data_IF_957794620131
#
_entry.id   IF_957794620131
#
_cell.length_a   1.000
_cell.length_b   1.000
_cell.length_c   1.000
_cell.angle_alpha   90.00
_cell.angle_beta   90.00
_cell.angle_gamma   90.00
#
_symmetry.space_group_name_H-M   'P 1'
#
loop_
_entity.id
_entity.type
_entity.pdbx_description
1 polymer ?
#
# COMPACT_ATOMS: atom_id res chain seq x y z
N UNK A 1 28.44 10.64 16.68
CA UNK A 1 27.51 11.35 16.87
C UNK A 1 25.58 11.17 16.52
N UNK A 2 25.51 10.53 16.68
CA UNK A 2 23.76 9.86 15.99
C UNK A 2 23.19 10.64 16.53
N UNK A 3 21.84 11.50 16.08
CA UNK A 3 21.53 12.48 16.40
C UNK A 3 19.61 11.43 16.39
N UNK A 4 19.16 10.82 17.71
CA UNK A 4 18.30 10.49 17.20
C UNK A 4 16.95 11.21 17.53
N UNK A 5 16.15 10.67 16.36
CA UNK A 5 14.62 12.12 16.02
C UNK A 5 13.36 11.43 16.77
N UNK A 6 13.22 12.09 17.29
CA UNK A 6 12.02 11.50 18.12
C UNK A 6 10.82 12.17 17.56
N UNK A 7 10.35 11.88 16.22
CA UNK A 7 9.15 12.78 16.06
C UNK A 7 7.70 11.68 16.67
N UNK A 8 6.78 12.31 16.84
CA UNK A 8 5.33 12.04 17.86
C UNK A 8 5.06 11.06 17.01
N UNK A 9 5.60 9.76 17.07
CA UNK A 9 4.64 8.63 16.27
C UNK A 9 5.16 7.31 17.07
N UNK A 10 4.62 6.44 16.81
CA UNK A 10 5.58 4.94 17.97
C UNK A 10 6.48 4.37 17.17
N UNK A 11 7.17 5.29 16.79
CA UNK A 11 8.54 4.35 16.02
C UNK A 11 9.96 5.41 16.62
N UNK A 12 10.87 4.56 16.57
CA UNK A 12 12.24 5.30 16.97
C UNK A 12 12.97 5.20 15.36
N UNK A 13 13.67 6.20 15.01
CA UNK A 13 14.25 6.41 13.90
C UNK A 13 15.65 7.03 14.12
N UNK A 14 16.70 6.30 13.20
CA UNK A 14 17.61 7.08 13.45
C UNK A 14 17.72 7.75 12.19
N UNK A 15 18.34 8.77 12.07
CA UNK A 15 18.38 9.67 10.91
C UNK A 15 19.98 9.37 10.12
N UNK A 16 20.07 9.09 8.87
CA UNK A 16 21.11 8.47 8.05
C UNK A 16 21.65 9.40 7.27
N UNK A 17 20.87 9.99 6.30
CA UNK A 17 21.58 11.01 5.62
C UNK A 17 20.72 12.60 5.09
N UNK A 18 21.07 13.54 5.22
CA UNK A 18 20.73 15.07 4.22
C UNK A 18 21.05 14.86 3.20
N UNK A 19 20.32 15.24 1.86
CA UNK A 19 20.66 15.50 0.61
C UNK A 19 19.53 16.06 0.22
N UNK A 20 19.81 17.16 0.47
CA UNK A 20 19.10 18.83 0.33
C UNK A 20 17.84 18.47 1.42
N UNK A 21 16.95 19.35 1.00
CA UNK A 21 15.45 19.47 2.16
C UNK A 21 14.63 18.46 2.58
N UNK A 22 15.34 16.94 2.79
CA UNK A 22 14.81 15.71 2.74
C UNK A 22 15.70 14.85 3.74
N UNK A 23 15.41 14.25 4.82
CA UNK A 23 15.98 13.54 5.78
C UNK A 23 15.44 12.16 5.46
N UNK A 24 16.58 11.20 5.26
CA UNK A 24 16.50 9.48 5.29
C UNK A 24 16.19 9.15 6.62
N UNK A 25 15.53 8.18 7.26
CA UNK A 25 15.40 7.81 8.44
C UNK A 25 15.50 5.99 8.04
N UNK A 26 15.83 5.67 8.69
CA UNK A 26 15.42 3.78 8.80
C UNK A 26 15.29 3.38 10.09
N UNK A 27 14.06 2.51 10.10
CA UNK A 27 13.84 2.33 11.36
C UNK A 27 14.35 1.05 12.30
N UNK A 28 14.70 1.84 13.42
CA UNK A 28 15.39 0.77 14.48
C UNK A 28 14.43 -0.22 15.30
N UNK A 29 13.58 -0.18 16.03
CA UNK A 29 12.70 -0.96 16.42
C UNK A 29 10.86 -0.14 16.24
N UNK A 30 10.48 -1.57 16.19
CA UNK A 30 8.98 -0.98 16.18
C UNK A 30 8.21 -1.34 17.70
N UNK A 31 7.55 -0.25 18.24
CA UNK A 31 7.20 -0.01 19.73
C UNK A 31 5.69 -1.01 19.66
N UNK A 32 4.91 -0.94 18.82
CA UNK A 32 3.69 -1.60 18.38
C UNK A 32 3.39 -1.12 17.22
N UNK A 33 3.03 -2.63 16.30
CA UNK A 33 2.50 -2.69 14.93
C UNK A 33 0.96 -2.10 15.22
N UNK A 34 0.75 -1.30 13.71
CA UNK A 34 -0.17 -1.18 13.58
C UNK A 34 -1.78 -1.84 13.33
N UNK A 35 -2.76 -1.58 13.41
CA UNK A 35 -3.79 -2.78 13.33
C UNK A 35 -3.96 -3.29 11.86
N UNK A 36 -3.59 -2.67 11.05
CA UNK A 36 -3.93 -2.83 9.27
C UNK A 36 -2.45 -3.76 9.05
N UNK A 37 -1.66 -3.73 9.71
CA UNK A 37 -0.05 -4.53 9.56
C UNK A 37 -0.19 -6.09 9.34
N UNK A 38 0.50 -6.57 8.43
CA UNK A 38 0.54 -8.04 7.84
C UNK A 38 1.95 -8.33 7.28
N UNK A 39 2.19 -9.67 7.77
CA UNK A 39 3.58 -10.22 7.12
C UNK A 39 3.61 -10.44 5.98
N UNK A 40 4.65 -9.95 5.21
CA UNK A 40 5.11 -9.89 3.65
C UNK A 40 4.87 -11.07 2.79
N UNK A 41 4.44 -11.29 1.85
CA UNK A 41 4.11 -12.31 1.55
C UNK A 41 5.57 -12.88 0.41
N UNK A 42 6.35 -11.35 0.68
CA UNK A 42 7.52 -11.75 -0.93
C UNK A 42 8.87 -11.01 0.32
N UNK A 43 9.59 -12.36 0.44
CA UNK A 43 10.95 -12.78 0.90
C UNK A 43 12.03 -11.62 0.82
N UNK A 44 12.21 -10.72 -0.43
CA UNK A 44 12.60 -10.03 -1.19
C UNK A 44 12.01 -8.37 -0.82
N UNK A 45 11.21 -8.18 0.31
CA UNK A 45 10.11 -7.04 0.50
C UNK A 45 11.71 -6.20 1.26
N UNK A 46 12.46 -6.47 1.87
CA UNK A 46 13.62 -5.71 2.62
C UNK A 46 14.55 -4.74 2.14
N UNK A 47 15.47 -5.23 0.60
CA UNK A 47 15.61 -4.76 -0.35
C UNK A 47 14.95 -4.53 -1.54
N UNK A 48 14.28 -5.09 -2.08
CA UNK A 48 13.15 -4.68 -3.55
C UNK A 48 12.35 -3.61 -3.27
N UNK A 49 12.64 -2.52 -3.83
CA UNK A 49 11.76 -1.19 -3.66
C UNK A 49 10.46 -1.46 -4.76
N UNK A 50 9.99 -2.65 -4.91
CA UNK A 50 9.39 -3.15 -5.93
C UNK A 50 7.39 -2.60 -4.94
N UNK A 51 7.60 -3.45 -4.23
CA UNK A 51 6.39 -3.72 -3.31
C UNK A 51 6.28 -2.74 -2.24
N UNK A 52 6.12 -1.81 -2.00
CA UNK A 52 5.76 -0.73 -0.86
C UNK A 52 4.74 -1.02 0.34
N UNK A 53 3.84 -1.48 -0.02
CA UNK A 53 2.76 -1.26 1.05
C UNK A 53 2.24 -2.87 1.22
N UNK A 54 3.11 -3.89 0.54
CA UNK A 54 2.81 -5.32 1.03
C UNK A 54 2.48 -5.57 2.52
N UNK A 55 3.51 -4.76 3.28
CA UNK A 55 2.81 -5.22 4.48
C UNK A 55 1.65 -4.75 5.50
N UNK A 56 0.58 -4.40 4.06
CA UNK A 56 -0.76 -4.06 5.00
C UNK A 56 -2.04 -4.80 4.19
N UNK A 57 -2.52 -4.92 5.08
CA UNK A 57 -3.84 -5.62 5.11
C UNK A 57 -4.47 -5.17 3.69
N UNK A 58 -4.93 -5.79 2.64
CA UNK A 58 -5.49 -5.71 1.67
C UNK A 58 -6.10 -4.68 1.10
N UNK A 59 -7.11 -3.84 2.25
CA UNK A 59 -8.24 -3.13 2.12
C UNK A 59 -7.19 -1.65 2.27
N UNK A 60 -5.88 -1.56 3.41
CA UNK A 60 -5.25 -0.68 3.30
C UNK A 60 -4.39 -0.10 1.95
N UNK A 61 -3.76 -1.34 1.05
CA UNK A 61 -3.48 -1.01 -0.29
C UNK A 61 -3.64 -0.51 -1.10
N UNK A 62 -5.44 -0.82 -1.16
CA UNK A 62 -6.48 -0.48 -2.10
C UNK A 62 -6.63 0.84 -1.83
N UNK A 63 -6.94 1.49 -0.29
CA UNK A 63 -6.53 2.73 0.09
C UNK A 63 -5.52 3.58 -0.24
N UNK A 64 -4.36 2.95 -0.05
CA UNK A 64 -3.00 4.11 -0.23
C UNK A 64 -2.78 4.19 -1.78
N UNK A 65 -3.33 2.79 -2.87
CA UNK A 65 -3.05 3.24 -4.28
C UNK A 65 -4.36 4.33 -4.78
N UNK A 66 -5.36 4.06 -3.77
CA UNK A 66 -6.33 5.33 -4.77
C UNK A 66 -6.07 6.65 -4.21
N UNK A 67 -5.86 7.18 -2.96
CA UNK A 67 -4.67 8.04 -2.44
C UNK A 67 -3.77 8.45 -3.70
N UNK A 68 -2.72 7.67 -3.91
CA UNK A 68 -1.63 7.96 -4.74
C UNK A 68 -2.11 8.13 -5.39
N UNK A 69 -3.24 7.53 -6.84
CA UNK A 69 -3.80 8.24 -8.32
C UNK A 69 -4.40 9.61 -7.91
N UNK A 70 -4.99 9.54 -6.88
CA UNK A 70 -6.16 11.05 -6.24
C UNK A 70 -4.86 12.46 -6.69
N UNK A 71 -3.60 12.22 -6.09
CA UNK A 71 -2.08 13.04 -5.40
C UNK A 71 -2.17 13.29 -6.66
N UNK A 72 -1.88 12.13 -7.52
CA UNK A 72 -1.20 12.32 -8.84
C UNK A 72 -2.01 13.41 -9.65
N UNK A 73 -3.56 12.98 -9.49
CA UNK A 73 -4.19 13.48 -10.61
C UNK A 73 -4.25 15.34 -10.32
N UNK A 74 -4.78 15.64 -8.87
CA UNK A 74 -4.67 16.78 -8.43
C UNK A 74 -3.10 18.03 -8.96
N UNK A 75 -1.68 16.92 -8.20
CA UNK A 75 -0.47 17.55 -8.33
C UNK A 75 -0.04 17.82 -10.01
N UNK A 76 -0.43 16.76 -10.83
CA UNK A 76 0.39 17.04 -12.22
C UNK A 76 -0.90 16.75 -13.08
N UNK A 77 -1.81 16.19 -12.67
CA UNK A 77 -3.11 16.48 -13.68
C UNK A 77 -3.44 17.75 -14.07
N UNK A 78 -3.40 18.75 -13.02
CA UNK A 78 -3.98 20.30 -12.70
C UNK A 78 -5.44 20.38 -12.44
N UNK A 79 -6.05 19.00 -11.99
CA UNK A 79 -7.54 19.02 -11.56
C UNK A 79 -7.65 19.70 -10.61
N UNK A 80 -8.96 20.55 -10.25
CA UNK A 80 -9.24 20.58 -8.76
C UNK A 80 -10.05 19.76 -8.34
N UNK A 81 -10.01 19.74 -7.00
CA UNK A 81 -11.15 18.50 -6.05
C UNK A 81 -12.46 18.43 -6.52
N UNK A 82 -12.76 19.56 -6.58
CA UNK A 82 -14.73 19.89 -7.42
C UNK A 82 -14.77 19.32 -8.42
N UNK A 83 -13.84 19.75 -9.60
CA UNK A 83 -13.93 19.05 -10.37
C UNK A 83 -13.81 17.38 -10.71
N UNK A 84 -12.93 16.50 -9.67
CA UNK A 84 -13.15 15.25 -10.20
C UNK A 84 -14.41 14.76 -8.95
N UNK A 85 -15.11 15.36 -8.30
CA UNK A 85 -16.29 15.36 -7.62
C UNK A 85 -17.47 15.08 -8.33
N UNK A 86 -17.72 16.35 -9.35
CA UNK A 86 -18.82 16.37 -10.27
C UNK A 86 -18.63 15.57 -11.48
N UNK A 87 -17.20 15.46 -11.77
CA UNK A 87 -16.86 14.13 -13.22
C UNK A 87 -16.80 12.81 -13.28
N UNK A 88 -17.18 12.75 -11.13
CA UNK A 88 -17.23 10.84 -11.15
C UNK A 88 -15.89 10.82 -11.58
N UNK A 89 -14.79 10.64 -11.73
CA UNK A 89 -13.15 10.46 -12.21
C UNK A 89 -12.93 9.66 -11.16
N UNK A 90 -12.95 9.80 -10.10
CA UNK A 90 -12.46 8.86 -8.90
C UNK A 90 -13.33 8.00 -8.78
N UNK A 91 -13.55 6.81 -9.34
CA UNK A 91 -14.23 5.73 -8.88
C UNK A 91 -13.25 4.56 -7.95
N UNK A 92 -13.97 4.07 -6.63
CA UNK A 92 -13.04 3.35 -5.96
C UNK A 92 -13.07 2.29 -6.81
N UNK A 93 -11.55 1.73 -6.39
CA UNK A 93 -10.74 0.40 -6.83
C UNK A 93 -11.46 -0.63 -6.37
N UNK A 94 -12.48 -1.33 -6.98
CA UNK A 94 -13.21 -2.99 -6.65
C UNK A 94 -12.25 -3.77 -6.47
N UNK A 95 -12.82 -4.24 -5.16
CA UNK A 95 -12.06 -5.98 -4.47
C UNK A 95 -12.92 -6.78 -6.53
N UNK A 96 -12.05 -7.53 -6.66
CA UNK A 96 -13.21 -8.34 -7.37
C UNK A 96 -13.54 -9.99 -6.18
N UNK A 97 -14.36 -9.47 -6.26
CA UNK A 97 -15.34 -10.73 -5.52
C UNK A 97 -14.89 -12.00 -6.00
N UNK A 98 -14.11 -12.71 -5.51
CA UNK A 98 -13.53 -14.14 -6.21
C UNK A 98 -14.52 -15.00 -6.13
N UNK A 99 -16.26 -14.52 -6.55
CA UNK A 99 -17.32 -15.06 -5.94
C UNK A 99 -17.76 -15.55 -7.56
N UNK A 100 -16.88 -15.55 -8.74
CA UNK A 100 -17.53 -15.70 -10.13
C UNK A 100 -16.66 -16.91 -10.60
N UNK A 101 -15.74 -17.13 -10.38
CA UNK A 101 -15.17 -18.27 -10.90
C UNK A 101 -14.71 -19.44 -10.12
N UNK A 102 -15.72 -19.76 -9.73
CA UNK A 102 -16.06 -20.93 -8.95
C UNK A 102 -16.90 -22.23 -9.32
N UNK A 103 -18.32 -21.60 -10.49
CA UNK A 103 -18.96 -22.54 -10.99
C UNK A 103 -18.74 -23.20 -12.15
N UNK A 104 -18.11 -22.53 -12.72
CA UNK A 104 -17.70 -23.36 -14.61
C UNK A 104 -16.79 -24.29 -14.27
N UNK A 105 -15.59 -24.32 -13.04
CA UNK A 105 -14.04 -24.93 -13.26
C UNK A 105 -14.73 -26.61 -12.46
N UNK A 106 -15.09 -26.15 -11.21
CA UNK A 106 -15.55 -27.30 -10.53
C UNK A 106 -16.30 -28.75 -11.15
N UNK A 107 -16.93 -28.76 -12.29
CA UNK A 107 -17.46 -29.47 -12.64
C UNK A 107 -16.57 -30.08 -13.94
N UNK A 108 -15.83 -29.66 -14.47
CA UNK A 108 -14.77 -30.48 -15.23
C UNK A 108 -13.65 -31.43 -14.88
N UNK A 109 -13.43 -31.18 -13.27
CA UNK A 109 -12.40 -32.84 -12.70
C UNK A 109 -13.69 -33.75 -12.32
N UNK A 110 -14.64 -33.92 -12.01
CA UNK A 110 -15.39 -35.29 -11.44
C UNK A 110 -15.75 -36.21 -12.64
N UNK A 111 -15.47 -35.81 -14.02
CA UNK A 111 -15.72 -36.86 -15.10
C UNK A 111 -14.08 -37.88 -15.73
N UNK A 112 -13.18 -37.92 -14.46
CA UNK A 112 -12.20 -38.39 -14.91
C UNK A 112 -11.41 -39.50 -13.76
N UNK A 113 -12.36 -39.98 -12.68
CA UNK A 113 -12.35 -41.09 -12.21
C UNK A 113 -13.91 -41.95 -12.43
N UNK A 114 -14.10 -42.77 -13.28
CA UNK A 114 -14.94 -43.56 -13.52
C UNK A 114 -14.79 -45.17 -14.14
#
# INVERSE_FOLDING_TARGET
MQNDVTLSLPFTFHQHRQKRAKVQVTNVETISHPWDFVDTPCDYTSYCGGCKTQNLIYEAQVKAKEHQVHQLIINFGKFSHTKLEFLSIMKPIRKHAFAIMLSSCFLSHQKTIA
#
